data_IF_247763020216
#
_entry.id   IF_247763020216
#
_cell.length_a   1.000
_cell.length_b   1.000
_cell.length_c   1.000
_cell.angle_alpha   90.00
_cell.angle_beta   90.00
_cell.angle_gamma   90.00
#
_symmetry.space_group_name_H-M   'P 1'
#
loop_
_entity.id
_entity.type
_entity.pdbx_description
1 polymer ?
#
# COMPACT_ATOMS: atom_id res chain seq x y z
N UNK A 1 -31.21 -52.69 26.01
CA UNK A 1 -31.69 -51.13 26.24
C UNK A 1 -30.41 -50.09 26.02
N UNK A 2 -29.95 -49.57 24.95
CA UNK A 2 -28.75 -49.02 24.52
C UNK A 2 -29.16 -47.35 24.25
N UNK A 3 -28.79 -46.95 24.93
CA UNK A 3 -28.94 -45.71 24.97
C UNK A 3 -27.81 -44.91 23.79
N UNK A 4 -28.12 -44.47 22.26
CA UNK A 4 -27.45 -44.17 21.75
C UNK A 4 -27.16 -42.76 21.85
N UNK A 5 -25.76 -42.31 22.25
CA UNK A 5 -25.19 -40.81 22.54
C UNK A 5 -25.02 -40.48 21.04
N UNK A 6 -26.25 -39.23 20.74
CA UNK A 6 -25.39 -38.05 19.90
C UNK A 6 -24.31 -37.18 20.40
N UNK A 7 -23.29 -37.98 19.08
CA UNK A 7 -22.38 -36.37 19.02
C UNK A 7 -22.40 -35.43 18.39
N UNK A 8 -23.26 -34.47 18.98
CA UNK A 8 -23.06 -33.37 18.28
C UNK A 8 -22.11 -32.42 18.26
N UNK A 9 -21.41 -32.12 17.24
CA UNK A 9 -19.67 -31.56 17.38
C UNK A 9 -20.06 -29.72 17.66
N UNK A 10 -19.30 -29.27 18.04
CA UNK A 10 -19.39 -27.59 17.96
C UNK A 10 -19.35 -27.07 16.84
N UNK A 11 -19.93 -27.18 15.89
CA UNK A 11 -20.20 -25.86 15.25
C UNK A 11 -20.39 -24.47 15.86
N UNK A 12 -19.33 -24.02 16.07
CA UNK A 12 -19.04 -22.48 16.91
C UNK A 12 -19.53 -21.36 15.71
N UNK A 13 -20.59 -21.03 15.43
CA UNK A 13 -21.02 -20.12 14.82
C UNK A 13 -20.52 -18.76 15.15
N UNK A 14 -19.23 -18.44 14.37
CA UNK A 14 -18.44 -17.32 14.42
C UNK A 14 -19.82 -16.04 14.85
N UNK A 15 -19.84 -15.01 15.28
CA UNK A 15 -20.64 -14.06 15.66
C UNK A 15 -20.10 -13.30 14.67
N UNK A 16 -21.21 -12.41 13.32
CA UNK A 16 -20.73 -11.71 12.51
C UNK A 16 -19.63 -10.86 12.19
N UNK A 17 -19.01 -10.16 13.98
CA UNK A 17 -18.33 -9.38 14.34
C UNK A 17 -17.06 -10.54 14.26
N UNK A 18 -16.63 -11.23 14.78
CA UNK A 18 -15.51 -12.25 14.91
C UNK A 18 -15.38 -12.96 13.30
N UNK A 19 -15.88 -12.83 12.71
CA UNK A 19 -15.54 -13.71 11.54
C UNK A 19 -15.31 -12.56 10.47
N UNK A 20 -15.45 -11.14 10.68
CA UNK A 20 -15.36 -9.78 9.89
C UNK A 20 -13.87 -9.36 10.70
N UNK A 21 -13.79 -9.56 11.59
CA UNK A 21 -11.93 -9.43 12.54
C UNK A 21 -10.94 -10.57 11.99
N UNK A 22 -11.07 -11.55 12.27
CA UNK A 22 -11.04 -12.96 11.64
C UNK A 22 -9.82 -12.57 10.06
N UNK A 23 -11.25 -12.31 9.35
CA UNK A 23 -11.15 -12.01 7.90
C UNK A 23 -9.73 -10.85 7.46
N UNK A 24 -10.37 -9.87 8.24
CA UNK A 24 -8.93 -8.77 8.21
C UNK A 24 -7.79 -8.63 8.62
N UNK A 25 -7.79 -10.00 9.85
CA UNK A 25 -6.55 -10.55 10.78
C UNK A 25 -5.58 -10.86 8.96
N UNK A 26 -6.45 -12.08 8.62
CA UNK A 26 -5.69 -12.88 7.63
C UNK A 26 -6.10 -12.23 6.00
N UNK A 27 -6.21 -11.00 6.27
CA UNK A 27 -6.05 -10.11 4.57
C UNK A 27 -5.01 -10.02 3.72
N UNK A 28 -3.70 -10.65 4.74
CA UNK A 28 -2.43 -10.95 3.68
C UNK A 28 -2.05 -12.52 3.92
N UNK A 29 -2.70 -13.21 4.29
CA UNK A 29 -2.42 -14.78 4.38
C UNK A 29 -2.10 -15.44 3.30
N UNK A 30 -2.62 -14.67 2.06
CA UNK A 30 -2.25 -15.58 0.84
C UNK A 30 -1.00 -15.08 -0.11
N UNK A 31 -0.38 -14.03 1.03
CA UNK A 31 0.99 -13.62 0.56
C UNK A 31 2.46 -13.94 1.36
N UNK A 32 1.75 -14.47 2.15
CA UNK A 32 2.57 -15.30 3.33
C UNK A 32 3.96 -15.78 2.38
N UNK A 33 3.46 -16.68 1.81
CA UNK A 33 4.39 -17.36 0.77
C UNK A 33 5.49 -16.56 -0.16
N UNK A 34 5.38 -15.13 -0.25
CA UNK A 34 6.23 -14.73 -1.27
C UNK A 34 7.17 -14.08 -0.22
N UNK A 35 7.37 -14.26 0.98
CA UNK A 35 8.18 -13.89 2.01
C UNK A 35 8.76 -14.83 2.37
N UNK A 36 10.58 -14.28 2.70
CA UNK A 36 11.58 -15.61 3.37
C UNK A 36 11.43 -14.57 4.79
N UNK A 37 11.06 -15.73 5.85
CA UNK A 37 11.18 -15.50 7.03
C UNK A 37 10.04 -14.07 7.09
N UNK A 38 8.63 -14.37 6.95
CA UNK A 38 7.81 -13.20 6.74
C UNK A 38 7.28 -13.29 8.59
N UNK A 39 7.40 -11.69 9.20
CA UNK A 39 6.74 -11.42 10.31
C UNK A 39 5.16 -11.02 10.13
N UNK A 40 4.13 -11.55 10.48
CA UNK A 40 3.24 -11.16 10.35
C UNK A 40 2.64 -10.03 11.54
N UNK A 41 1.61 -9.21 11.88
CA UNK A 41 1.48 -8.44 12.67
C UNK A 41 -0.11 -8.23 12.47
N UNK A 42 -0.91 -7.62 13.43
CA UNK A 42 -2.06 -7.71 13.31
C UNK A 42 -2.11 -5.77 13.83
N UNK A 43 -2.52 -5.02 12.96
CA UNK A 43 -2.50 -3.20 13.43
C UNK A 43 -3.79 -2.97 14.43
N UNK A 44 -3.61 -1.31 14.99
CA UNK A 44 -4.66 -1.13 15.64
C UNK A 44 -5.85 -0.96 14.87
N UNK A 45 -6.12 -1.36 13.57
CA UNK A 45 -6.96 -0.88 12.58
C UNK A 45 -7.62 -2.33 12.66
N UNK A 46 -7.16 -3.30 12.93
CA UNK A 46 -7.50 -4.80 12.66
C UNK A 46 -6.94 -5.22 11.78
N UNK A 47 -6.39 -4.76 10.73
CA UNK A 47 -5.84 -5.23 9.20
C UNK A 47 -4.22 -6.20 9.72
N UNK A 48 -4.41 -6.59 8.59
CA UNK A 48 -2.96 -7.23 8.84
C UNK A 48 -1.79 -6.80 8.29
N UNK A 49 -0.66 -7.10 8.71
CA UNK A 49 0.88 -6.12 8.28
C UNK A 49 1.87 -7.20 8.24
N UNK A 50 2.58 -7.07 6.94
CA UNK A 50 3.90 -8.15 6.76
C UNK A 50 5.09 -7.58 6.58
N UNK A 51 6.37 -7.86 7.50
CA UNK A 51 7.80 -7.37 6.75
C UNK A 51 8.01 -8.81 6.86
N UNK A 52 8.80 -9.20 5.57
CA UNK A 52 10.17 -10.04 5.57
C UNK A 52 10.69 -9.41 4.07
N UNK A 53 11.62 -10.76 4.54
CA UNK A 53 12.68 -10.12 2.43
C UNK A 53 11.87 -10.65 1.71
N UNK A 54 11.81 -10.46 -0.22
CA UNK A 54 11.19 -11.05 -1.03
C UNK A 54 12.68 -10.43 -1.85
N UNK A 55 13.35 -11.28 -2.71
CA UNK A 55 14.06 -11.41 -3.46
C UNK A 55 15.31 -10.62 -2.45
N UNK A 56 15.51 -11.05 -1.39
CA UNK A 56 16.92 -10.34 -0.74
C UNK A 56 16.82 -8.77 -0.32
N UNK A 57 15.65 -8.13 -1.04
CA UNK A 57 15.08 -7.22 -0.30
C UNK A 57 13.96 -6.85 1.12
N UNK A 58 14.47 -5.88 1.99
CA UNK A 58 13.66 -6.02 2.94
C UNK A 58 12.08 -5.19 2.51
N UNK A 59 10.84 -5.49 3.33
CA UNK A 59 9.71 -4.93 2.75
C UNK A 59 8.93 -4.50 3.78
N UNK A 60 8.58 -3.57 3.70
CA UNK A 60 6.53 -3.48 5.01
C UNK A 60 5.67 -3.35 4.54
N UNK A 61 4.61 -4.33 4.23
CA UNK A 61 3.14 -4.31 3.90
C UNK A 61 2.63 -4.27 5.06
N UNK A 62 1.31 -3.13 4.47
CA UNK A 62 0.44 -2.78 5.55
C UNK A 62 -0.52 -2.34 4.73
N UNK A 63 -2.31 -2.98 5.48
CA UNK A 63 -3.32 -2.75 4.94
C UNK A 63 -3.69 -1.11 5.65
N UNK A 64 -4.37 -0.23 5.36
CA UNK A 64 -5.16 0.65 5.85
C UNK A 64 -6.67 0.95 5.23
N UNK A 65 -7.31 1.24 6.29
CA UNK A 65 -8.81 1.67 5.98
C UNK A 65 -8.53 2.60 5.92
N UNK A 66 -9.55 3.68 4.40
CA UNK A 66 -9.80 4.93 4.96
C UNK A 66 -11.48 5.17 5.06
N UNK A 67 -11.67 4.96 6.38
CA UNK A 67 -13.34 5.55 6.36
C UNK A 67 -13.79 7.17 6.43
N UNK A 68 -12.61 8.12 6.75
CA UNK A 68 -12.75 9.03 7.21
C UNK A 68 -13.14 10.54 6.11
N UNK A 69 -13.54 10.00 5.03
CA UNK A 69 -13.77 10.86 3.65
C UNK A 69 -14.87 11.01 3.41
N UNK A 70 -15.81 12.15 4.44
CA UNK A 70 -17.15 12.16 4.37
C UNK A 70 -17.99 12.33 3.03
N UNK A 71 -16.98 12.42 1.75
CA UNK A 71 -17.53 12.78 0.46
C UNK A 71 -17.01 11.67 -0.56
N UNK A 72 -16.34 10.25 -0.25
CA UNK A 72 -15.66 9.46 -0.88
C UNK A 72 -16.43 8.55 0.13
N UNK A 73 -16.59 7.18 -1.34
CA UNK A 73 -16.68 5.48 -1.13
C UNK A 73 -15.50 5.40 0.05
N UNK A 74 -15.29 4.65 1.50
CA UNK A 74 -15.01 3.83 2.32
C UNK A 74 -13.69 2.91 1.63
N UNK A 75 -12.34 3.14 1.77
CA UNK A 75 -11.55 2.16 0.66
C UNK A 75 -10.55 1.68 1.60
N UNK A 76 -10.04 1.02 0.69
CA UNK A 76 -8.58 -0.13 1.23
C UNK A 76 -7.17 0.10 0.65
N UNK A 77 -6.52 0.81 1.37
CA UNK A 77 -5.06 0.91 1.05
C UNK A 77 -4.13 0.06 0.94
N UNK A 78 -3.61 -0.29 0.06
CA UNK A 78 -2.04 -1.24 0.28
C UNK A 78 -1.03 -0.43 0.61
N UNK A 79 -0.39 -0.23 1.41
CA UNK A 79 0.94 0.18 1.62
C UNK A 79 2.55 -0.64 1.43
N UNK A 80 2.83 -0.09 0.36
CA UNK A 80 4.36 -1.30 -0.19
C UNK A 80 5.00 -0.76 -0.02
N UNK A 81 6.10 -1.02 1.02
CA UNK A 81 7.27 -0.14 1.16
C UNK A 81 8.68 -1.36 1.35
N UNK A 82 9.54 -0.52 -0.35
CA UNK A 82 10.97 -1.45 0.53
C UNK A 82 12.00 -0.65 1.15
N UNK A 83 12.42 -1.25 2.21
CA UNK A 83 12.86 -0.46 2.95
C UNK A 83 14.36 -0.98 2.90
N UNK A 84 15.06 0.22 1.80
CA UNK A 84 16.63 0.03 1.89
C UNK A 84 16.89 1.41 1.91
N UNK A 85 18.30 1.86 2.10
CA UNK A 85 18.42 3.04 2.12
C UNK A 85 18.65 3.57 0.11
N UNK A 86 18.85 4.84 -0.16
CA UNK A 86 18.91 5.84 -0.50
C UNK A 86 19.40 6.81 -0.72
N UNK A 87 20.44 7.09 -1.77
CA UNK A 87 21.57 8.75 -1.68
C UNK A 87 20.80 9.68 -2.87
N UNK A 88 19.22 9.86 -2.03
CA UNK A 88 18.36 11.02 -2.06
C UNK A 88 18.76 12.33 -1.42
N UNK A 89 18.52 13.53 -1.44
CA UNK A 89 18.79 14.17 -0.79
C UNK A 89 17.65 14.67 0.28
N UNK A 90 16.36 13.82 -0.03
CA UNK A 90 15.29 14.30 0.57
C UNK A 90 14.41 13.35 0.05
N UNK A 91 12.70 13.37 0.73
CA UNK A 91 12.06 12.86 0.17
C UNK A 91 11.27 13.45 -0.89
N UNK A 92 10.53 12.45 -2.17
CA UNK A 92 10.20 13.11 -2.90
C UNK A 92 8.43 12.61 -3.01
N UNK A 93 7.48 13.15 -2.86
CA UNK A 93 5.84 12.63 -2.36
C UNK A 93 5.26 12.34 -4.15
N UNK A 94 5.06 12.01 -5.00
CA UNK A 94 4.14 11.49 -6.04
C UNK A 94 2.48 11.61 -5.80
N UNK A 95 1.53 12.08 -5.90
CA UNK A 95 0.29 11.75 -5.35
C UNK A 95 -0.72 12.36 -6.31
N UNK A 96 -1.43 11.32 -6.43
CA UNK A 96 -2.57 11.11 -7.81
C UNK A 96 -3.86 11.59 -6.94
N UNK A 97 -4.46 12.72 -7.90
CA UNK A 97 -5.34 13.46 -6.74
C UNK A 97 -5.82 13.43 -5.44
N UNK A 98 -4.62 13.98 -5.17
CA UNK A 98 -4.40 14.66 -3.35
C UNK A 98 -5.38 15.28 -3.37
N UNK A 99 -5.92 15.12 -1.52
CA UNK A 99 -7.24 15.78 -1.00
C UNK A 99 -6.67 16.37 0.45
N UNK A 100 -5.39 16.76 0.53
CA UNK A 100 -5.16 17.18 1.61
C UNK A 100 -5.18 16.30 2.95
N UNK A 101 -6.14 14.93 2.95
CA UNK A 101 -6.71 14.91 4.30
C UNK A 101 -6.16 13.11 4.01
N UNK A 102 -5.13 13.03 3.79
CA UNK A 102 -4.73 11.47 3.46
C UNK A 102 -4.25 11.02 4.65
N UNK A 103 -4.75 10.40 5.37
CA UNK A 103 -4.22 9.75 6.65
C UNK A 103 -3.22 8.79 6.91
N UNK A 104 -2.56 8.55 5.74
CA UNK A 104 -1.73 7.30 5.78
C UNK A 104 -0.27 7.45 4.76
N UNK A 105 -0.62 9.65 4.66
CA UNK A 105 0.50 9.98 3.79
C UNK A 105 1.29 11.12 4.87
N UNK A 106 2.61 11.09 4.55
CA UNK A 106 3.03 12.39 5.22
C UNK A 106 2.87 13.48 3.82
N UNK A 107 2.53 13.56 2.69
CA UNK A 107 2.73 14.03 1.64
C UNK A 107 2.27 15.93 2.44
N UNK A 108 0.93 16.26 2.98
CA UNK A 108 0.79 17.42 3.65
C UNK A 108 2.10 18.05 4.35
N UNK A 109 2.44 17.43 4.98
CA UNK A 109 3.84 18.13 5.62
C UNK A 109 5.16 18.45 5.00
N UNK A 110 5.39 17.92 3.74
CA UNK A 110 6.27 18.70 2.69
C UNK A 110 6.26 19.56 2.48
N UNK A 111 6.77 21.09 2.50
CA UNK A 111 7.05 22.16 2.37
C UNK A 111 6.76 22.89 1.10
N UNK A 112 7.50 21.90 0.17
CA UNK A 112 7.95 22.25 -1.19
C UNK A 112 6.65 21.43 -1.76
N UNK A 113 6.19 22.58 -2.98
CA UNK A 113 5.54 22.10 -3.87
C UNK A 113 6.14 22.25 -5.31
N UNK A 114 6.29 21.40 -6.02
CA UNK A 114 7.32 21.60 -7.25
C UNK A 114 6.85 21.20 -8.40
N UNK A 115 6.66 21.95 -9.88
CA UNK A 115 5.97 21.54 -10.98
C UNK A 115 6.38 20.37 -11.20
N UNK A 116 5.25 19.74 -12.02
CA UNK A 116 5.02 18.24 -12.35
C UNK A 116 5.84 18.06 -13.34
N UNK A 117 7.02 17.61 -13.65
CA UNK A 117 7.24 17.31 -15.00
C UNK A 117 6.54 16.36 -15.70
N UNK A 118 7.23 16.39 -17.59
CA UNK A 118 6.47 15.92 -18.53
C UNK A 118 6.77 14.85 -18.73
N UNK A 119 5.77 13.45 -18.53
CA UNK A 119 6.23 12.18 -18.45
C UNK A 119 5.19 11.20 -17.18
N UNK A 120 4.96 12.71 -16.41
CA UNK A 120 3.85 11.58 -15.14
C UNK A 120 2.49 11.91 -15.75
N UNK A 121 1.63 10.65 -14.69
CA UNK A 121 0.51 10.54 -14.92
C UNK A 121 -0.46 12.42 -14.86
N UNK A 122 -1.34 12.26 -15.32
CA UNK A 122 -2.42 13.91 -15.50
C UNK A 122 -2.99 13.49 -13.62
N UNK A 123 -3.27 14.64 -13.22
CA UNK A 123 -3.57 14.47 -12.02
C UNK A 123 -3.03 14.12 -10.72
N UNK A 124 -1.45 14.08 -11.35
CA UNK A 124 -0.54 14.31 -9.77
C UNK A 124 -0.18 15.33 -9.96
N UNK A 125 0.47 15.39 -8.44
CA UNK A 125 0.97 16.35 -7.62
C UNK A 125 2.20 15.95 -6.74
N UNK A 126 3.01 17.00 -7.08
CA UNK A 126 4.46 16.27 -6.01
C UNK A 126 5.18 17.76 -4.63
N UNK A 127 5.33 16.66 -3.79
CA UNK A 127 5.76 17.47 -2.94
C UNK A 127 6.87 16.96 -2.20
N UNK A 128 8.20 18.22 -1.78
CA UNK A 128 9.40 17.48 -1.60
C UNK A 128 10.12 18.33 -0.23
N UNK A 129 10.82 17.84 0.63
CA UNK A 129 11.29 18.75 1.50
C UNK A 129 12.80 19.23 1.11
N UNK A 130 13.15 18.54 0.09
CA UNK A 130 14.74 18.40 -0.73
C UNK A 130 15.04 19.57 -1.12
N UNK A 131 15.92 20.26 -1.16
CA UNK A 131 16.67 21.75 -1.79
C UNK A 131 16.95 21.26 -3.00
N UNK A 132 17.14 22.17 -3.97
CA UNK A 132 18.19 21.57 -4.84
C UNK A 132 17.36 20.80 -6.49
N UNK A 133 18.39 20.22 -6.91
CA UNK A 133 18.14 19.85 -8.24
C UNK A 133 17.22 18.48 -7.77
N UNK A 134 15.89 17.85 -9.01
CA UNK A 134 15.50 16.42 -9.06
C UNK A 134 15.98 15.48 -9.57
N UNK A 135 16.76 14.74 -9.37
CA UNK A 135 17.11 13.80 -10.40
C UNK A 135 16.71 12.33 -10.44
N UNK A 136 15.65 12.58 -9.27
CA UNK A 136 14.98 10.83 -9.57
C UNK A 136 13.39 11.24 -10.41
N UNK A 137 13.16 12.58 -11.15
CA UNK A 137 12.25 12.61 -11.75
C UNK A 137 11.93 12.24 -12.59
N UNK A 138 13.13 11.78 -13.99
CA UNK A 138 12.59 10.99 -14.88
C UNK A 138 12.15 9.61 -14.44
N UNK A 139 12.93 9.08 -13.97
CA UNK A 139 12.55 7.49 -13.21
C UNK A 139 11.44 7.39 -12.79
N UNK A 140 11.14 8.43 -11.89
CA UNK A 140 9.94 8.24 -10.50
C UNK A 140 8.33 8.46 -12.32
N UNK A 141 8.20 9.38 -12.81
CA UNK A 141 7.67 9.33 -13.76
C UNK A 141 7.42 8.12 -14.40
N UNK A 142 8.72 7.84 -15.34
CA UNK A 142 8.51 6.34 -15.54
C UNK A 142 7.87 4.92 -15.02
N UNK A 143 8.57 5.35 -13.81
CA UNK A 143 7.72 3.96 -12.80
C UNK A 143 6.34 4.39 -12.65
N UNK A 144 6.17 5.74 -12.35
CA UNK A 144 3.97 5.85 -12.29
C UNK A 144 3.64 5.52 -13.39
N UNK A 145 4.15 6.10 -14.85
CA UNK A 145 3.44 5.75 -16.09
C UNK A 145 3.34 4.29 -16.54
N UNK A 146 3.75 3.38 -16.03
CA UNK A 146 3.62 1.83 -16.06
C UNK A 146 2.26 1.44 -15.16
N UNK A 147 2.27 2.09 -14.60
CA UNK A 147 0.85 1.52 -13.62
C UNK A 147 -0.59 2.05 -13.50
N UNK A 148 -0.75 1.24 -13.18
CA UNK A 148 -2.65 1.68 -13.59
C UNK A 148 -3.25 2.70 -12.29
N UNK A 149 -3.11 4.07 -13.24
CA UNK A 149 -3.35 5.38 -12.86
C UNK A 149 -4.73 5.47 -12.11
N UNK A 150 -5.83 4.48 -12.30
CA UNK A 150 -7.13 4.77 -11.22
C UNK A 150 -7.10 4.11 -9.94
N UNK A 151 -5.84 3.25 -9.69
CA UNK A 151 -5.76 2.31 -8.38
C UNK A 151 -4.31 2.65 -8.06
N UNK A 152 -3.49 3.66 -8.51
CA UNK A 152 -2.30 4.24 -7.90
C UNK A 152 -2.44 5.82 -7.04
N UNK A 153 -1.94 5.84 -5.81
CA UNK A 153 -2.68 6.90 -4.67
C UNK A 153 -0.93 7.65 -4.40
N UNK A 154 0.00 6.73 -4.27
CA UNK A 154 0.98 7.92 -3.74
C UNK A 154 2.49 6.49 -4.44
N UNK A 155 3.39 7.42 -4.49
CA UNK A 155 4.87 6.70 -4.92
C UNK A 155 5.44 7.69 -3.61
N UNK A 156 6.51 7.63 -3.61
CA UNK A 156 7.38 8.25 -2.47
C UNK A 156 8.29 7.47 -2.45
N UNK A 157 9.74 8.33 -2.82
CA UNK A 157 10.91 8.09 -2.92
C UNK A 157 11.76 8.82 -1.33
N UNK A 158 12.08 8.15 -0.63
CA UNK A 158 12.92 8.73 0.69
C UNK A 158 14.43 7.97 0.94
N UNK A 159 15.11 8.79 1.96
CA UNK A 159 16.47 7.71 2.50
C UNK A 159 16.65 6.87 2.78
N UNK A 160 15.68 6.53 3.34
CA UNK A 160 14.75 5.12 3.55
C UNK A 160 13.91 4.21 2.88
N UNK A 161 13.96 4.70 1.91
CA UNK A 161 13.32 3.17 0.73
C UNK A 161 12.29 3.83 -0.17
N UNK A 162 11.58 3.38 -1.08
CA UNK A 162 10.71 3.47 -1.77
C UNK A 162 9.50 2.93 -1.65
N UNK A 163 8.23 3.88 -1.68
CA UNK A 163 6.62 3.13 -1.60
C UNK A 163 5.91 3.29 -2.23
N UNK A 164 4.67 2.30 -2.46
CA UNK A 164 3.57 2.87 -3.56
C UNK A 164 2.63 2.61 -2.47
N UNK A 165 1.57 3.83 -2.99
CA UNK A 165 0.03 3.29 -1.78
C UNK A 165 -0.71 2.74 -3.06
N UNK A 166 -1.23 1.88 -3.33
CA UNK A 166 -2.19 1.18 -3.93
C UNK A 166 -4.25 1.14 -3.43
N UNK A 167 -4.71 1.14 -4.13
CA UNK A 167 -6.11 1.32 -3.95
C UNK A 167 -6.36 -0.48 -4.26
N UNK A 168 -6.60 -1.24 -3.31
CA UNK A 168 -7.10 -2.64 -3.10
C UNK A 168 -8.85 -2.82 -3.37
N UNK A 169 -9.57 -1.84 -2.53
CA UNK A 169 -10.90 -2.45 -2.84
C UNK A 169 -11.45 -1.10 -2.45
N UNK A 170 -12.50 -0.69 -2.97
CA UNK A 170 -13.28 0.00 -2.69
C UNK A 170 -14.72 -0.16 -2.33
N UNK A 171 -15.64 0.27 -1.51
CA UNK A 171 -16.64 -0.28 -0.83
C UNK A 171 -18.27 0.17 -1.91
N UNK A 172 -19.05 -0.75 -2.22
CA UNK A 172 -20.05 -1.13 -3.04
C UNK A 172 -20.62 0.64 -3.01
N UNK A 173 -20.99 1.36 -3.86
CA UNK A 173 -21.66 2.65 -3.25
C UNK A 173 -23.09 2.22 -2.98
N UNK A 174 -23.99 1.08 -4.03
CA UNK A 174 -25.38 1.10 -3.91
C UNK A 174 -25.74 0.89 -2.01
N UNK A 175 -24.86 -0.52 -1.88
CA UNK A 175 -24.95 -0.66 -0.51
C UNK A 175 -24.38 -0.14 0.59
N UNK A 176 -23.17 0.84 0.42
CA UNK A 176 -23.00 1.77 1.28
C UNK A 176 -24.26 2.83 1.53
N UNK A 177 -24.69 3.48 0.38
CA UNK A 177 -25.68 4.39 0.76
C UNK A 177 -26.76 4.20 1.35
N UNK A 178 -27.07 2.36 1.18
CA UNK A 178 -28.05 1.94 2.07
C UNK A 178 -28.58 1.68 3.50
N UNK A 179 -26.93 0.84 3.73
CA UNK A 179 -26.69 0.71 4.97
C UNK A 179 -25.49 0.89 6.16
N UNK A 180 -24.74 1.86 5.20
CA UNK A 180 -23.71 2.91 5.51
C UNK A 180 -22.82 1.80 6.53
N UNK A 181 -22.62 0.48 5.99
CA UNK A 181 -21.79 -0.36 6.34
C UNK A 181 -20.77 -0.83 4.67
N UNK A 182 -19.66 -0.22 5.07
CA UNK A 182 -18.48 -1.12 4.09
C UNK A 182 -18.01 -1.92 4.50
N UNK A 183 -18.19 -3.03 3.99
CA UNK A 183 -17.45 -4.28 4.11
C UNK A 183 -16.19 -4.57 3.11
N UNK A 184 -15.16 -4.28 3.76
CA UNK A 184 -13.78 -3.98 3.34
C UNK A 184 -13.06 -5.27 3.86
N UNK A 185 -12.23 -5.76 3.40
CA UNK A 185 -11.07 -6.67 3.76
C UNK A 185 -11.95 -8.13 3.32
N UNK A 186 -13.24 -8.23 2.68
CA UNK A 186 -13.86 -9.88 3.24
C UNK A 186 -13.24 -11.07 2.41
N UNK A 187 -12.04 -10.33 1.49
CA UNK A 187 -11.59 -11.36 0.13
C UNK A 187 -9.97 -11.17 0.68
N UNK A 188 -9.34 -12.00 1.28
CA UNK A 188 -7.80 -11.93 0.84
C UNK A 188 -7.41 -11.39 -0.06
N UNK A 189 -6.04 -10.83 0.18
CA UNK A 189 -5.31 -10.38 -1.20
C UNK A 189 -4.09 -11.71 -1.88
N UNK A 190 -4.30 -11.44 -2.85
CA UNK A 190 -3.63 -12.66 -3.47
C UNK A 190 -2.61 -12.09 -3.86
N UNK A 191 -1.63 -12.98 -3.72
CA UNK A 191 0.25 -12.40 -4.38
C UNK A 191 0.20 -12.09 -5.83
N UNK A 192 -0.66 -12.49 -6.78
CA UNK A 192 -1.13 -12.10 -8.02
C UNK A 192 -0.72 -10.43 -7.96
N UNK A 193 -1.31 -10.07 -6.82
CA UNK A 193 -1.62 -8.16 -6.69
C UNK A 193 -0.65 -7.62 -6.28
N UNK A 194 -0.06 -8.29 -5.20
CA UNK A 194 1.22 -7.97 -4.45
C UNK A 194 2.42 -8.30 -5.71
N UNK A 195 2.97 -9.09 -5.93
CA UNK A 195 3.95 -9.80 -6.10
C UNK A 195 4.87 -8.81 -7.44
N UNK A 196 3.39 -8.05 -8.14
CA UNK A 196 4.08 -7.15 -9.45
C UNK A 196 4.30 -5.53 -8.84
N UNK A 197 3.69 -5.23 -7.84
CA UNK A 197 3.97 -3.83 -6.73
C UNK A 197 5.56 -4.38 -6.38
N UNK A 198 6.03 -5.05 -5.42
CA UNK A 198 7.24 -5.17 -5.04
C UNK A 198 8.18 -5.50 -6.33
N UNK A 199 7.76 -6.33 -6.97
CA UNK A 199 9.00 -6.25 -8.18
C UNK A 199 9.43 -4.51 -8.65
N UNK A 200 7.99 -4.13 -9.39
CA UNK A 200 7.71 -2.84 -9.35
C UNK A 200 8.81 -1.72 -8.41
N UNK A 201 8.93 -1.85 -7.79
CA UNK A 201 9.76 -1.17 -6.28
C UNK A 201 11.36 -1.33 -6.07
N UNK A 202 11.37 -3.14 -6.55
CA UNK A 202 12.87 -3.32 -6.84
C UNK A 202 13.28 -2.79 -7.85
N UNK A 203 12.35 -2.31 -9.05
CA UNK A 203 12.78 -1.68 -10.43
C UNK A 203 13.75 -0.62 -10.27
N UNK A 204 12.22 0.35 -9.61
CA UNK A 204 12.25 1.71 -8.98
C UNK A 204 13.58 1.91 -8.42
N UNK A 205 14.14 1.21 -7.26
CA UNK A 205 15.03 1.45 -5.86
C UNK A 205 16.32 1.41 -6.91
N UNK A 206 16.59 0.26 -7.83
CA UNK A 206 17.47 0.02 -8.61
C UNK A 206 17.84 1.20 -9.53
N UNK A 207 17.11 1.24 -10.11
CA UNK A 207 17.05 2.81 -11.09
C UNK A 207 17.89 4.31 -10.85
N UNK A 208 16.77 4.48 -9.45
CA UNK A 208 17.27 5.66 -8.35
C UNK A 208 18.75 5.32 -8.11
N UNK A 209 19.38 4.17 -7.54
CA UNK A 209 20.52 4.01 -7.69
C UNK A 209 21.16 3.76 -8.30
N UNK A 210 21.38 3.87 -9.57
CA UNK A 210 21.87 3.73 -10.73
C UNK A 210 21.96 5.24 -11.21
N UNK A 211 21.32 6.14 -10.65
CA UNK A 211 20.78 7.64 -11.40
C UNK A 211 21.93 8.23 -10.38
N UNK A 212 22.08 8.00 -8.93
CA UNK A 212 22.78 8.37 -8.12
C UNK A 212 23.95 8.19 -8.30
N UNK A 213 24.70 7.33 -8.98
CA UNK A 213 26.22 6.47 -8.91
C UNK A 213 26.84 8.10 -9.70
N UNK A 214 28.05 8.50 -9.20
CA UNK A 214 28.74 9.18 -10.23
C UNK A 214 28.82 9.22 -11.26
N UNK A 215 28.87 9.80 -11.90
CA UNK A 215 29.34 9.66 -13.45
C UNK A 215 30.53 10.46 -13.45
N UNK A 216 31.08 8.95 -13.83
CA UNK A 216 32.74 9.12 -14.26
C UNK A 216 32.81 9.58 -15.66
N UNK A 217 33.36 10.80 -15.57
CA UNK A 217 33.70 11.27 -17.01
C UNK A 217 35.34 11.29 -17.01
#
# INVERSE_FOLDING_TARGET
MEMARSTGGPFAFLRPGAARAAARAGYLDLCLPLFEQPIMRVSDTGFARISGQYKGQMFDVQVVPDSLNLRKLPCLWLLVTLVERLPVAGSYNAMMRATGAETFSKFGDLQNQVAVPVGFPEGCTIRTDAVGDWPVSAVLGGYMAGLDTARLKEVVVAKTGVRVVWLVEEADRGRYLLFRDAELGAQALTAAVLAPLMDGLCGLWADVMAGAAPKHG
#
